data_IF_983016044714
#
_entry.id   IF_983016044714
#
_cell.length_a   1.000
_cell.length_b   1.000
_cell.length_c   1.000
_cell.angle_alpha   90.00
_cell.angle_beta   90.00
_cell.angle_gamma   90.00
#
_symmetry.space_group_name_H-M   'P 1'
#
loop_
_entity.id
_entity.type
_entity.pdbx_description
1 polymer ?
#
# COMPACT_ATOMS: atom_id res chain seq x y z
N UNK A 1 -28.60 -45.29 27.40
CA UNK A 1 -27.06 -45.60 25.98
C UNK A 1 -27.26 -44.78 24.89
N UNK A 2 -26.64 -43.73 24.80
CA UNK A 2 -26.80 -42.34 23.73
C UNK A 2 -26.02 -43.01 22.77
N UNK A 3 -26.52 -42.69 21.82
CA UNK A 3 -25.42 -42.59 20.77
C UNK A 3 -25.55 -40.95 20.22
N UNK A 4 -24.27 -40.49 20.16
CA UNK A 4 -24.15 -39.39 19.67
C UNK A 4 -24.06 -38.62 18.26
N UNK A 5 -24.71 -37.82 18.42
CA UNK A 5 -24.70 -37.21 16.63
C UNK A 5 -23.45 -36.18 16.68
N UNK A 6 -22.60 -36.50 15.83
CA UNK A 6 -21.44 -35.25 15.69
C UNK A 6 -21.86 -34.70 14.50
N UNK A 7 -22.32 -33.45 14.91
CA UNK A 7 -22.14 -32.29 14.00
C UNK A 7 -20.53 -31.73 13.83
N UNK A 8 -20.16 -32.78 12.71
CA UNK A 8 -18.93 -31.89 11.96
C UNK A 8 -19.01 -30.53 11.32
N UNK A 9 -18.87 -29.77 12.51
CA UNK A 9 -18.81 -28.27 12.16
C UNK A 9 -17.78 -27.94 10.92
N UNK A 10 -18.01 -28.05 9.66
CA UNK A 10 -17.06 -27.39 8.84
C UNK A 10 -16.89 -26.15 8.90
N UNK A 11 -15.86 -26.24 9.81
CA UNK A 11 -15.22 -24.43 9.99
C UNK A 11 -14.67 -24.04 8.47
N UNK A 12 -15.61 -23.65 7.49
CA UNK A 12 -15.11 -22.81 6.73
C UNK A 12 -14.74 -21.56 6.97
N UNK A 13 -12.75 -21.83 7.17
CA UNK A 13 -11.99 -21.03 7.10
C UNK A 13 -12.09 -19.94 5.98
N UNK A 14 -13.17 -18.57 5.78
CA UNK A 14 -12.97 -17.61 5.00
C UNK A 14 -11.65 -16.95 4.75
N UNK A 15 -11.06 -16.96 4.25
CA UNK A 15 -10.14 -16.74 3.43
C UNK A 15 -10.58 -15.07 3.21
N UNK A 16 -10.02 -14.28 4.00
CA UNK A 16 -10.43 -12.86 4.20
C UNK A 16 -10.24 -12.47 2.58
N UNK A 17 -11.08 -11.64 2.12
CA UNK A 17 -10.39 -11.22 0.36
C UNK A 17 -9.12 -10.17 0.93
N UNK A 18 -7.93 -10.15 0.69
CA UNK A 18 -6.93 -9.45 0.92
C UNK A 18 -7.38 -7.95 0.22
N UNK A 19 -7.25 -7.17 1.14
CA UNK A 19 -7.84 -5.75 0.60
C UNK A 19 -6.20 -5.29 -0.07
N UNK A 20 -6.30 -4.23 -1.16
CA UNK A 20 -5.22 -3.48 -1.73
C UNK A 20 -5.29 -2.75 -0.75
N UNK A 21 -4.31 -2.40 0.20
CA UNK A 21 -3.90 -1.46 1.37
C UNK A 21 -3.10 -0.41 1.48
N UNK A 22 -2.50 -0.98 0.39
CA UNK A 22 -0.84 0.30 -0.15
C UNK A 22 -1.17 0.93 -1.19
N UNK A 23 -1.84 0.80 -2.29
CA UNK A 23 -2.14 1.46 -3.04
C UNK A 23 -3.74 1.85 -3.32
N UNK A 24 -4.47 2.80 -3.30
CA UNK A 24 -5.61 2.96 -4.07
C UNK A 24 -5.12 3.71 -5.63
N UNK A 25 -6.10 3.32 -6.48
CA UNK A 25 -6.33 3.37 -7.96
C UNK A 25 -7.47 4.55 -8.24
N UNK A 26 -7.05 5.36 -9.20
CA UNK A 26 -7.81 6.43 -9.96
C UNK A 26 -8.00 6.80 -11.36
N UNK A 27 -8.43 6.82 -12.43
CA UNK A 27 -8.23 7.24 -13.19
C UNK A 27 -7.75 8.68 -13.78
N UNK A 28 -6.69 8.91 -14.50
CA UNK A 28 -5.76 10.18 -14.02
C UNK A 28 -6.02 10.84 -16.08
N UNK A 29 -5.19 11.83 -16.19
CA UNK A 29 -5.10 12.22 -17.37
C UNK A 29 -3.84 11.71 -18.22
N UNK A 30 -4.37 10.89 -19.06
CA UNK A 30 -3.89 10.43 -20.54
C UNK A 30 -2.64 11.69 -20.62
N UNK A 31 -1.62 11.47 -21.09
CA UNK A 31 -0.64 12.21 -21.43
C UNK A 31 0.95 10.99 -21.37
N UNK A 32 0.48 11.00 -22.93
CA UNK A 32 1.40 9.99 -23.69
C UNK A 32 2.74 10.47 -23.76
N UNK A 33 4.00 9.74 -23.00
CA UNK A 33 5.53 10.26 -23.38
C UNK A 33 5.98 9.58 -24.00
N UNK A 34 6.70 10.71 -25.17
CA UNK A 34 7.11 10.14 -26.22
C UNK A 34 8.58 9.32 -26.13
N UNK A 35 8.41 8.21 -26.99
CA UNK A 35 9.78 7.28 -25.99
C UNK A 35 10.55 7.56 -27.08
N UNK A 36 11.08 8.91 -27.78
CA UNK A 36 12.10 9.34 -29.13
C UNK A 36 13.22 9.14 -27.61
N UNK A 37 14.23 8.97 -28.12
CA UNK A 37 15.48 8.81 -26.90
C UNK A 37 15.29 8.37 -26.15
N UNK A 38 14.56 7.60 -25.45
CA UNK A 38 14.70 6.93 -25.03
C UNK A 38 15.65 5.21 -24.91
N UNK A 39 16.29 5.04 -23.60
CA UNK A 39 17.19 3.85 -24.18
C UNK A 39 16.61 2.59 -24.22
N UNK A 40 17.03 1.31 -25.20
CA UNK A 40 16.42 0.27 -25.52
C UNK A 40 16.48 -0.67 -24.11
N UNK A 41 15.80 -1.08 -23.82
CA UNK A 41 15.78 -2.64 -23.06
C UNK A 41 16.88 -3.71 -23.82
N UNK A 42 17.83 -3.94 -22.90
CA UNK A 42 19.15 -5.02 -22.74
C UNK A 42 18.76 -6.04 -22.45
N UNK A 43 18.07 -7.46 -23.01
CA UNK A 43 17.46 -8.38 -21.92
C UNK A 43 18.96 -9.47 -22.00
N UNK A 44 18.67 -10.21 -20.68
CA UNK A 44 19.56 -10.97 -19.93
C UNK A 44 20.24 -11.99 -20.59
N UNK A 45 19.03 -12.02 -21.85
CA UNK A 45 18.97 -13.53 -22.59
C UNK A 45 19.08 -15.05 -21.54
N UNK A 46 18.32 -14.87 -20.66
CA UNK A 46 18.06 -15.64 -19.66
C UNK A 46 18.84 -15.66 -18.45
N UNK A 47 19.52 -15.43 -18.50
CA UNK A 47 20.48 -15.64 -16.95
C UNK A 47 20.48 -14.53 -15.62
N UNK A 48 19.08 -14.06 -16.00
CA UNK A 48 18.46 -13.21 -14.95
C UNK A 48 17.29 -13.84 -14.80
N UNK A 49 17.29 -15.12 -15.40
CA UNK A 49 15.67 -15.62 -15.43
C UNK A 49 15.63 -16.76 -14.62
N UNK A 50 14.63 -17.20 -13.60
CA UNK A 50 14.46 -18.12 -12.38
C UNK A 50 13.51 -19.02 -12.65
N UNK A 51 12.55 -18.91 -13.61
CA UNK A 51 11.42 -19.67 -14.00
C UNK A 51 11.24 -20.08 -15.35
N UNK A 52 11.80 -20.04 -15.89
CA UNK A 52 12.13 -20.70 -17.20
C UNK A 52 11.53 -19.99 -19.05
N UNK A 53 11.97 -18.88 -18.98
CA UNK A 53 12.06 -17.94 -20.07
C UNK A 53 13.09 -18.51 -20.97
N UNK A 54 13.01 -17.57 -21.85
CA UNK A 54 13.60 -17.79 -23.38
C UNK A 54 14.52 -16.40 -23.59
N UNK A 55 15.17 -16.54 -24.45
CA UNK A 55 16.66 -14.96 -25.10
C UNK A 55 14.91 -13.99 -25.77
N UNK A 56 15.36 -13.09 -24.89
CA UNK A 56 14.53 -11.92 -25.23
C UNK A 56 12.77 -11.82 -25.19
N UNK A 57 12.33 -13.25 -25.80
CA UNK A 57 10.43 -13.19 -25.19
C UNK A 57 11.14 -14.34 -23.77
N UNK A 58 10.02 -13.88 -23.00
CA UNK A 58 9.54 -14.48 -21.50
C UNK A 58 10.83 -14.07 -20.77
N UNK A 59 11.61 -12.69 -21.12
CA UNK A 59 12.88 -12.80 -20.52
C UNK A 59 12.76 -12.16 -19.52
N UNK A 60 13.52 -11.56 -18.82
CA UNK A 60 13.91 -10.11 -18.03
C UNK A 60 15.73 -9.56 -18.31
N UNK A 61 15.58 -7.96 -17.95
CA UNK A 61 16.75 -7.64 -17.75
C UNK A 61 17.34 -7.13 -16.68
N UNK A 62 19.05 -7.28 -17.08
CA UNK A 62 19.32 -6.92 -15.71
C UNK A 62 19.11 -5.98 -14.76
N UNK A 63 19.15 -5.45 -13.60
CA UNK A 63 18.77 -4.34 -12.38
C UNK A 63 18.97 -3.40 -13.40
N UNK A 64 17.86 -2.67 -14.01
CA UNK A 64 18.19 -1.40 -14.23
C UNK A 64 17.75 0.26 -13.36
N UNK A 65 18.78 0.68 -13.40
CA UNK A 65 18.92 1.70 -12.40
C UNK A 65 17.87 2.80 -12.64
N UNK A 66 16.32 3.09 -11.50
CA UNK A 66 16.04 3.88 -11.50
C UNK A 66 16.39 5.14 -11.54
N UNK A 67 17.79 5.75 -11.42
CA UNK A 67 18.19 7.38 -11.41
C UNK A 67 16.81 7.94 -9.77
N UNK A 68 16.43 7.19 -8.92
CA UNK A 68 15.93 7.41 -8.08
C UNK A 68 15.61 6.31 -6.98
N UNK A 69 15.76 6.57 -5.75
CA UNK A 69 14.85 5.69 -4.37
C UNK A 69 13.04 5.85 -4.51
N UNK A 70 12.86 4.47 -5.51
CA UNK A 70 11.70 4.32 -5.43
C UNK A 70 11.06 3.47 -4.60
N UNK A 71 9.94 4.04 -3.52
CA UNK A 71 9.43 3.34 -2.05
C UNK A 71 8.35 2.32 -2.81
N UNK A 72 8.22 1.29 -3.28
CA UNK A 72 6.92 -0.01 -3.13
C UNK A 72 6.38 -0.76 -2.24
N UNK A 73 5.34 -0.56 -1.22
CA UNK A 73 5.31 -1.47 -0.11
C UNK A 73 6.28 -1.05 1.06
N UNK A 74 6.54 0.16 1.13
CA UNK A 74 7.57 0.43 2.40
C UNK A 74 8.75 0.07 2.33
N UNK A 75 8.91 -0.50 0.87
CA UNK A 75 10.54 -1.21 0.84
C UNK A 75 11.40 -0.37 -0.10
N UNK A 76 12.61 0.33 0.03
CA UNK A 76 12.61 1.20 -0.71
C UNK A 76 13.87 0.17 -2.26
N UNK A 77 13.66 0.55 -3.65
CA UNK A 77 14.03 0.27 -4.48
C UNK A 77 14.79 0.84 -5.41
N UNK A 78 16.07 0.97 -5.48
CA UNK A 78 16.96 1.93 -6.89
C UNK A 78 16.99 1.24 -7.86
N UNK A 79 16.45 0.29 -8.07
CA UNK A 79 16.36 -0.75 -9.87
C UNK A 79 15.18 -1.43 -9.86
N UNK A 80 15.16 -1.59 -10.96
CA UNK A 80 13.88 -2.51 -11.87
C UNK A 80 14.40 -3.51 -12.44
N UNK A 81 13.86 -4.75 -12.88
CA UNK A 81 13.84 -5.56 -14.12
C UNK A 81 13.00 -5.17 -14.59
N UNK A 82 12.67 -5.17 -16.18
CA UNK A 82 11.76 -5.45 -17.19
C UNK A 82 11.88 -6.21 -17.65
N UNK A 83 10.38 -6.83 -18.19
CA UNK A 83 10.15 -7.95 -18.26
C UNK A 83 8.94 -7.95 -19.82
N UNK A 84 9.68 -8.61 -20.52
CA UNK A 84 8.93 -9.00 -22.20
C UNK A 84 7.37 -8.63 -21.99
N UNK A 85 6.72 -9.98 -21.33
CA UNK A 85 5.10 -10.02 -20.90
C UNK A 85 5.02 -8.73 -19.69
N UNK A 86 5.30 -7.44 -19.98
CA UNK A 86 4.31 -6.36 -19.80
C UNK A 86 4.80 -6.34 -18.07
N UNK A 87 6.06 -6.64 -17.67
CA UNK A 87 5.86 -6.66 -15.82
C UNK A 87 7.28 -5.57 -15.75
N UNK A 88 7.12 -5.31 -14.63
CA UNK A 88 8.19 -4.36 -13.75
C UNK A 88 8.11 -5.43 -12.79
N UNK A 89 9.53 -5.36 -12.43
CA UNK A 89 9.79 -6.65 -10.87
C UNK A 89 10.90 -6.24 -10.02
N UNK A 90 10.84 -6.01 -9.18
CA UNK A 90 11.37 -5.56 -7.81
C UNK A 90 12.24 -6.57 -7.20
N UNK A 91 13.39 -6.80 -7.53
CA UNK A 91 14.32 -7.68 -6.64
C UNK A 91 13.78 -9.07 -7.05
N UNK A 92 13.20 -9.48 -7.84
CA UNK A 92 12.33 -10.54 -8.11
C UNK A 92 12.84 -11.25 -9.66
N UNK A 93 13.28 -12.30 -10.12
CA UNK A 93 13.85 -12.75 -11.17
C UNK A 93 13.01 -13.36 -11.48
N UNK A 94 11.71 -13.59 -11.32
CA UNK A 94 11.07 -14.50 -11.90
C UNK A 94 9.96 -13.90 -13.52
N UNK A 95 10.49 -14.74 -14.73
CA UNK A 95 10.70 -15.36 -15.77
C UNK A 95 9.27 -16.27 -16.26
N UNK A 96 9.15 -16.38 -17.28
CA UNK A 96 8.40 -17.58 -17.75
C UNK A 96 7.57 -17.15 -18.69
N UNK A 97 6.72 -18.52 -19.75
CA UNK A 97 6.01 -18.15 -20.23
C UNK A 97 4.73 -17.23 -20.33
N UNK A 98 4.38 -16.67 -21.27
CA UNK A 98 3.40 -15.54 -20.95
C UNK A 98 1.88 -16.22 -21.48
N UNK A 99 1.56 -17.16 -22.32
CA UNK A 99 0.62 -17.74 -22.52
C UNK A 99 0.66 -19.23 -22.37
N UNK A 100 -0.50 -19.73 -21.45
CA UNK A 100 -1.26 -20.84 -21.09
C UNK A 100 -1.56 -22.35 -22.33
N UNK A 101 -2.64 -21.43 -22.80
CA UNK A 101 -3.25 -21.62 -23.62
C UNK A 101 -3.49 -20.84 -25.03
N UNK A 102 -3.18 -21.19 -26.04
CA UNK A 102 -3.51 -20.12 -27.71
C UNK A 102 -4.40 -20.04 -28.25
N UNK A 103 -5.69 -21.03 -27.79
CA UNK A 103 -6.83 -20.48 -28.27
C UNK A 103 -7.61 -19.33 -28.21
N UNK A 104 -8.75 -18.58 -28.99
CA UNK A 104 -9.24 -17.86 -28.76
C UNK A 104 -10.69 -18.38 -27.62
N UNK A 105 -10.60 -17.46 -26.29
CA UNK A 105 -9.46 -16.41 -25.92
C UNK A 105 -7.80 -17.33 -25.50
N UNK A 106 -7.19 -16.67 -25.54
CA UNK A 106 -5.85 -17.02 -24.72
C UNK A 106 -5.72 -16.57 -22.96
N UNK A 107 -5.60 -17.70 -22.46
CA UNK A 107 -5.04 -17.76 -21.01
C UNK A 107 -4.03 -17.51 -20.67
N UNK A 108 -3.96 -17.15 -19.09
CA UNK A 108 -2.53 -16.46 -18.58
C UNK A 108 -1.94 -17.41 -17.45
N UNK A 109 -0.89 -17.86 -17.37
CA UNK A 109 -0.35 -18.97 -16.91
C UNK A 109 -0.36 -18.81 -15.14
N UNK A 110 0.21 -17.14 -14.75
CA UNK A 110 0.16 -16.54 -13.51
C UNK A 110 -0.55 -15.48 -13.04
N UNK A 111 -1.76 -16.16 -12.45
CA UNK A 111 -3.16 -14.99 -12.33
C UNK A 111 -2.20 -14.36 -10.94
N UNK A 112 -2.41 -12.75 -10.50
CA UNK A 112 -2.67 -12.37 -9.03
C UNK A 112 -3.55 -13.07 -7.83
N UNK A 113 -2.88 -13.15 -7.24
CA UNK A 113 -1.85 -13.15 -6.49
C UNK A 113 -0.94 -14.86 -6.97
N UNK A 114 0.65 -14.41 -6.77
CA UNK A 114 0.99 -15.47 -7.55
C UNK A 114 2.40 -15.65 -6.60
N UNK A 115 2.67 -16.06 -5.85
CA UNK A 115 3.66 -16.50 -4.83
C UNK A 115 5.09 -16.01 -5.59
N UNK A 116 4.98 -16.85 -7.15
CA UNK A 116 6.68 -16.28 -7.59
C UNK A 116 6.68 -15.01 -8.08
N UNK A 117 5.61 -14.35 -8.31
CA UNK A 117 5.27 -13.37 -8.99
C UNK A 117 5.04 -11.85 -8.12
N UNK A 118 5.71 -12.11 -6.57
CA UNK A 118 5.19 -10.77 -5.34
C UNK A 118 6.30 -10.32 -6.00
N UNK A 119 5.99 -8.48 -5.47
CA UNK A 119 6.91 -7.21 -6.07
C UNK A 119 7.16 -6.60 -7.51
N UNK A 120 5.45 -7.20 -7.88
CA UNK A 120 5.44 -6.90 -9.54
C UNK A 120 4.48 -5.86 -9.63
N UNK A 121 4.76 -5.23 -11.03
CA UNK A 121 3.64 -4.18 -11.39
C UNK A 121 3.66 -4.86 -13.07
N UNK A 122 2.23 -4.65 -13.07
CA UNK A 122 1.73 -5.08 -13.95
C UNK A 122 0.64 -4.42 -14.99
N UNK A 123 1.65 -3.81 -16.15
CA UNK A 123 1.08 -2.63 -17.27
C UNK A 123 -0.31 -3.60 -17.85
N UNK A 124 0.30 -4.51 -18.51
CA UNK A 124 -0.59 -5.32 -19.19
C UNK A 124 0.19 -6.55 -19.10
N UNK A 125 0.15 -7.49 -18.32
CA UNK A 125 0.77 -9.12 -18.22
C UNK A 125 0.40 -10.02 -19.41
N UNK A 126 0.81 -9.78 -20.88
CA UNK A 126 0.05 -10.82 -22.21
C UNK A 126 1.67 -11.52 -21.82
N UNK A 127 1.97 -12.28 -22.66
CA UNK A 127 2.92 -13.09 -23.58
C UNK A 127 3.34 -12.12 -24.93
N UNK A 128 4.03 -10.86 -24.60
CA UNK A 128 4.28 -9.93 -25.49
C UNK A 128 6.06 -10.25 -25.91
N UNK A 129 5.93 -10.67 -27.72
CA UNK A 129 6.97 -10.84 -28.04
C UNK A 129 7.44 -9.95 -28.50
N UNK A 130 8.68 -9.17 -27.96
CA UNK A 130 9.70 -8.49 -29.24
C UNK A 130 10.18 -8.86 -30.02
N UNK A 131 10.84 -10.17 -30.37
CA UNK A 131 11.09 -10.75 -31.50
C UNK A 131 10.37 -10.34 -32.96
N UNK A 132 8.88 -10.22 -32.92
CA UNK A 132 8.02 -10.55 -33.38
C UNK A 132 8.09 -9.21 -34.04
N UNK A 133 8.54 -7.95 -33.31
CA UNK A 133 8.32 -6.54 -33.41
C UNK A 133 8.05 -5.58 -32.59
N UNK A 134 8.02 -4.23 -32.88
CA UNK A 134 8.24 -3.59 -31.83
C UNK A 134 9.10 -3.17 -31.05
N UNK A 135 9.32 -2.11 -29.85
CA UNK A 135 10.33 -1.81 -29.03
C UNK A 135 9.76 -1.43 -27.56
N UNK A 136 10.62 -1.69 -27.20
CA UNK A 136 10.49 -1.67 -25.15
C UNK A 136 11.72 -0.78 -24.98
N UNK A 137 11.41 0.70 -24.71
CA UNK A 137 12.26 1.26 -23.77
C UNK A 137 12.25 2.09 -22.91
N UNK A 138 13.31 2.62 -22.24
CA UNK A 138 13.17 3.44 -21.00
C UNK A 138 13.87 4.57 -20.83
N UNK A 139 13.59 5.27 -19.70
CA UNK A 139 14.07 6.76 -19.32
C UNK A 139 13.79 7.16 -18.11
N UNK A 140 14.55 7.95 -17.46
CA UNK A 140 14.52 8.56 -15.76
C UNK A 140 14.42 9.88 -16.87
N UNK A 141 13.29 10.96 -16.40
CA UNK A 141 12.94 11.89 -16.58
C UNK A 141 12.91 12.96 -15.38
N UNK A 142 12.95 14.16 -15.74
CA UNK A 142 13.21 15.28 -14.69
C UNK A 142 14.19 15.48 -13.60
N UNK A 143 14.10 16.30 -12.81
CA UNK A 143 15.03 16.31 -11.66
C UNK A 143 14.20 16.20 -10.31
N UNK A 144 15.40 15.89 -9.17
CA UNK A 144 15.02 15.84 -7.96
C UNK A 144 14.21 17.16 -7.56
N UNK A 145 12.81 17.10 -6.36
CA UNK A 145 12.24 15.64 -5.87
C UNK A 145 11.31 15.33 -6.83
N UNK A 146 11.23 15.37 -8.12
CA UNK A 146 9.62 15.06 -9.45
C UNK A 146 10.61 14.26 -10.48
N UNK A 147 11.60 13.37 -9.89
CA UNK A 147 11.99 12.28 -11.40
C UNK A 147 10.92 11.16 -11.52
N UNK A 148 10.93 10.92 -12.76
CA UNK A 148 10.29 9.60 -13.40
C UNK A 148 10.90 8.79 -13.70
N UNK A 149 10.43 7.37 -13.81
CA UNK A 149 11.11 6.30 -14.44
C UNK A 149 9.31 5.69 -15.21
N UNK A 150 10.45 6.25 -16.48
CA UNK A 150 9.25 5.17 -17.72
C UNK A 150 9.87 4.05 -18.22
N UNK A 151 8.88 3.15 -18.51
CA UNK A 151 8.95 2.06 -19.44
C UNK A 151 7.71 2.03 -20.71
N UNK A 152 8.48 2.26 -21.99
CA UNK A 152 7.05 1.79 -22.92
C UNK A 152 7.10 1.00 -23.66
N UNK A 153 6.70 0.36 -24.11
CA UNK A 153 6.59 -0.89 -25.21
C UNK A 153 6.00 -0.25 -25.93
N UNK A 154 6.44 -0.36 -27.55
CA UNK A 154 5.47 0.21 -28.59
C UNK A 154 6.02 -0.48 -29.69
N UNK A 155 4.38 -0.97 -29.95
CA UNK A 155 3.75 -1.91 -31.01
C UNK A 155 4.08 -3.52 -30.79
N UNK A 156 4.43 -3.78 -29.68
CA UNK A 156 4.89 -4.83 -29.51
C UNK A 156 4.32 -6.11 -29.31
N UNK A 157 4.27 -6.86 -30.64
CA UNK A 157 3.30 -7.92 -30.73
C UNK A 157 2.81 -9.31 -29.81
N UNK A 158 1.90 -10.12 -29.67
CA UNK A 158 1.74 -10.93 -28.72
C UNK A 158 2.14 -12.41 -29.51
N UNK A 159 3.01 -13.18 -28.77
CA UNK A 159 3.35 -14.49 -29.15
C UNK A 159 2.52 -15.44 -29.67
N UNK A 160 3.02 -15.59 -31.31
CA UNK A 160 2.49 -16.63 -32.65
C UNK A 160 0.59 -15.77 -32.52
N UNK A 161 0.88 -14.29 -32.54
CA UNK A 161 -0.58 -13.61 -32.64
C UNK A 161 0.45 -12.53 -33.45
N UNK A 162 1.47 -11.94 -34.47
CA UNK A 162 1.61 -10.97 -35.24
C UNK A 162 1.09 -10.12 -35.52
N UNK A 163 -0.31 -10.29 -35.90
CA UNK A 163 -1.21 -8.83 -36.27
C UNK A 163 -1.46 -8.54 -35.27
N UNK A 164 -1.39 -8.53 -33.98
CA UNK A 164 -1.78 -8.16 -32.53
C UNK A 164 -0.70 -6.83 -32.45
N UNK A 165 -0.84 -5.71 -31.88
CA UNK A 165 0.08 -4.85 -31.43
C UNK A 165 -0.11 -3.93 -30.26
N UNK A 166 0.43 -3.99 -29.12
CA UNK A 166 0.35 -3.44 -27.76
C UNK A 166 1.12 -2.34 -27.37
N UNK A 167 0.47 -0.75 -27.01
CA UNK A 167 1.01 0.22 -26.68
C UNK A 167 1.29 0.66 -25.41
N UNK A 168 1.84 0.54 -24.41
CA UNK A 168 1.64 0.28 -23.39
C UNK A 168 2.73 1.81 -22.56
N UNK A 169 2.59 2.06 -21.31
CA UNK A 169 3.56 2.65 -20.24
C UNK A 169 3.78 2.31 -19.08
N UNK A 170 4.51 2.17 -18.44
CA UNK A 170 4.74 2.24 -16.55
C UNK A 170 5.65 3.11 -16.38
N UNK A 171 4.80 4.01 -15.66
CA UNK A 171 5.56 5.21 -15.39
C UNK A 171 5.45 5.52 -13.29
N UNK A 172 6.78 5.30 -13.08
CA UNK A 172 7.06 5.05 -11.71
C UNK A 172 7.64 6.54 -11.03
N UNK A 173 6.86 7.07 -10.31
CA UNK A 173 7.52 8.77 -9.76
C UNK A 173 8.40 8.17 -8.19
N UNK A 174 9.26 9.33 -8.28
CA UNK A 174 10.26 9.48 -7.44
C UNK A 174 9.29 9.39 -5.75
N UNK A 175 8.17 9.76 -5.40
CA UNK A 175 7.21 10.01 -4.77
C UNK A 175 6.65 8.56 -4.16
N UNK A 176 6.96 7.50 -4.82
CA UNK A 176 6.48 6.03 -4.68
C UNK A 176 4.77 6.14 -5.73
N UNK A 177 4.50 6.92 -6.01
CA UNK A 177 3.04 6.60 -6.81
C UNK A 177 3.69 5.80 -8.33
N UNK A 178 2.85 5.36 -9.15
CA UNK A 178 2.87 5.00 -10.40
C UNK A 178 1.70 5.19 -11.43
N UNK A 179 1.84 5.24 -12.55
CA UNK A 179 0.64 5.40 -13.19
C UNK A 179 1.09 3.75 -14.45
N UNK A 180 -0.06 3.20 -14.74
CA UNK A 180 -0.30 2.57 -16.65
C UNK A 180 -1.15 3.76 -17.54
N UNK A 181 -0.66 3.43 -19.10
CA UNK A 181 -1.34 4.19 -19.58
C UNK A 181 -1.05 3.37 -20.83
N UNK A 182 -2.31 3.68 -21.45
CA UNK A 182 -3.10 2.30 -22.56
C UNK A 182 -2.93 3.60 -24.08
N UNK A 183 -2.10 3.04 -24.73
CA UNK A 183 -2.29 3.47 -26.34
C UNK A 183 -3.44 2.34 -26.94
N UNK A 184 -3.51 2.74 -28.59
CA UNK A 184 -3.67 2.24 -29.72
C UNK A 184 -3.28 0.68 -28.96
N UNK A 185 -3.83 -0.18 -29.26
CA UNK A 185 -3.60 -1.26 -29.26
C UNK A 185 -4.52 -2.10 -30.07
N UNK A 186 -4.10 -3.55 -30.66
CA UNK A 186 -5.16 -4.44 -31.21
C UNK A 186 -4.82 -5.69 -30.72
N UNK A 187 -5.64 -6.65 -30.19
CA UNK A 187 -5.45 -8.13 -29.51
C UNK A 187 -7.14 -8.68 -30.52
N UNK A 188 -6.37 -9.31 -31.19
CA UNK A 188 -7.78 -10.65 -32.08
C UNK A 188 -7.42 -11.72 -31.47
N UNK A 189 -6.09 -12.03 -30.63
CA UNK A 189 -6.30 -13.20 -29.62
C UNK A 189 -7.27 -13.36 -29.10
N UNK A 190 -7.95 -12.01 -28.18
CA UNK A 190 -9.13 -11.83 -27.67
C UNK A 190 -8.93 -12.38 -26.02
N UNK A 191 -7.21 -12.74 -25.45
CA UNK A 191 -6.48 -12.81 -24.72
C UNK A 191 -6.80 -11.66 -23.30
N UNK A 192 -7.49 -11.86 -22.29
CA UNK A 192 -7.50 -10.78 -20.84
C UNK A 192 -6.24 -11.02 -20.30
N UNK A 193 -5.46 -10.51 -20.54
CA UNK A 193 -4.08 -10.20 -19.31
C UNK A 193 -4.47 -9.39 -18.19
N UNK A 194 -3.91 -9.75 -17.27
CA UNK A 194 -3.86 -8.89 -15.71
C UNK A 194 -3.23 -7.95 -15.89
N UNK A 195 -3.84 -6.44 -15.40
CA UNK A 195 -3.44 -5.09 -15.02
C UNK A 195 -3.51 -4.84 -13.36
N UNK A 196 -2.72 -4.70 -13.00
CA UNK A 196 -2.67 -4.27 -11.57
C UNK A 196 -1.07 -4.76 -10.85
N UNK A 197 -0.97 -5.01 -9.53
CA UNK A 197 0.29 -4.72 -8.69
C UNK A 197 0.12 -5.92 -7.41
N UNK A 198 1.15 -6.36 -7.48
CA UNK A 198 1.52 -7.67 -6.45
C UNK A 198 2.25 -6.98 -5.58
N UNK A 199 2.54 -6.71 -4.12
CA UNK A 199 3.64 -6.66 -3.34
C UNK A 199 4.01 -8.15 -2.48
N UNK A 200 2.35 -8.79 -1.95
CA UNK A 200 2.65 -10.05 -1.68
C UNK A 200 1.63 -10.54 -2.13
N UNK A 201 1.75 -12.00 -1.73
CA UNK A 201 0.61 -12.48 -1.87
C UNK A 201 -0.95 -11.97 -0.99
N UNK A 202 -1.12 -11.09 -0.09
CA UNK A 202 -1.85 -10.76 0.76
C UNK A 202 -1.98 -9.30 0.60
N UNK A 203 -1.32 -8.59 -0.25
CA UNK A 203 -1.46 -6.87 -0.74
C UNK A 203 -1.57 -6.66 -2.09
N UNK A 204 -2.00 -6.48 -2.85
CA UNK A 204 -2.16 -6.85 -4.19
C UNK A 204 -3.45 -5.87 -5.07
N UNK A 205 -3.60 -5.71 -6.32
CA UNK A 205 -4.58 -5.28 -6.51
C UNK A 205 -4.97 -5.77 -8.01
N UNK A 206 -6.21 -5.84 -8.24
CA UNK A 206 -6.39 -5.97 -10.17
C UNK A 206 -7.08 -5.01 -10.33
N UNK A 207 -6.98 -4.48 -12.14
CA UNK A 207 -8.06 -3.47 -12.23
C UNK A 207 -8.67 -4.48 -13.32
N UNK A 208 -10.56 -4.07 -13.03
CA UNK A 208 -11.14 -4.53 -13.95
C UNK A 208 -11.21 -3.96 -15.08
N UNK A 209 -11.54 -4.29 -16.49
CA UNK A 209 -11.75 -3.61 -17.58
C UNK A 209 -12.34 -4.66 -18.93
N UNK A 210 -12.93 -4.52 -19.71
CA UNK A 210 -13.48 -5.17 -20.86
C UNK A 210 -12.90 -5.59 -22.03
N UNK A 211 -11.87 -4.86 -22.41
CA UNK A 211 -11.04 -5.09 -23.66
C UNK A 211 -9.74 -4.43 -23.57
N UNK A 212 -8.50 -4.25 -24.20
CA UNK A 212 -7.72 -3.47 -24.21
C UNK A 212 -8.00 -2.08 -24.95
N UNK A 213 -8.75 -2.48 -25.84
CA UNK A 213 -9.39 -1.62 -26.87
C UNK A 213 -10.42 -0.03 -26.35
N UNK A 214 -10.79 -0.81 -24.96
CA UNK A 214 -11.75 0.15 -24.21
C UNK A 214 -10.71 0.57 -23.46
N UNK A 215 -9.46 0.45 -23.17
CA UNK A 215 -8.61 1.53 -22.03
C UNK A 215 -7.61 2.02 -23.57
N UNK A 216 -7.82 2.22 -24.63
CA UNK A 216 -7.02 3.16 -25.52
C UNK A 216 -7.61 4.60 -25.31
N UNK A 217 -5.66 5.50 -24.91
CA UNK A 217 -6.16 6.80 -24.62
C UNK A 217 -6.95 6.84 -23.01
N UNK A 218 -6.29 6.36 -22.09
CA UNK A 218 -6.97 5.75 -20.56
C UNK A 218 -5.24 5.86 -20.34
N UNK A 219 -5.66 6.10 -18.43
CA UNK A 219 -4.53 6.38 -18.02
C UNK A 219 -4.78 6.56 -16.31
N UNK A 220 -4.51 5.13 -15.44
CA UNK A 220 -4.93 4.76 -14.20
C UNK A 220 -3.75 5.05 -13.28
N UNK A 221 -4.02 6.17 -12.65
CA UNK A 221 -2.91 6.31 -11.30
C UNK A 221 -2.84 5.49 -10.25
N UNK A 222 -2.10 4.50 -9.81
CA UNK A 222 -1.87 4.02 -8.34
C UNK A 222 -0.99 4.89 -7.30
N UNK A 223 -1.91 5.82 -6.46
CA UNK A 223 -0.82 6.35 -5.54
C UNK A 223 -1.35 5.60 -3.94
N UNK A 224 -0.01 5.76 -3.64
CA UNK A 224 0.29 5.06 -1.78
C UNK A 224 -1.43 6.07 -1.14
N UNK A 225 -1.58 4.83 -0.55
CA UNK A 225 -2.20 5.03 0.38
C UNK A 225 -1.08 5.32 1.64
N UNK A 226 -1.48 7.16 1.63
CA UNK A 226 -1.27 8.02 2.72
C UNK A 226 -2.53 7.70 3.45
N UNK A 227 -2.48 6.71 4.23
CA UNK A 227 -3.78 7.16 5.63
C UNK A 227 -3.71 8.45 6.02
N UNK A 228 -4.44 9.56 5.71
CA UNK A 228 -3.92 11.20 6.39
C UNK A 228 -4.24 10.64 7.72
N UNK A 229 -2.43 10.39 8.77
CA UNK A 229 -3.15 10.49 9.59
C UNK A 229 -3.40 11.44 10.19
N UNK A 230 -4.06 11.74 10.87
CA UNK A 230 -4.47 13.50 11.44
C UNK A 230 -3.59 13.48 12.75
N UNK A 231 -2.65 12.27 13.58
CA UNK A 231 -1.86 12.85 14.71
C UNK A 231 -0.91 11.51 15.03
N UNK A 232 1.03 11.45 15.04
CA UNK A 232 1.25 10.20 15.10
C UNK A 232 2.39 10.55 16.22
N UNK A 233 2.19 9.84 17.81
CA UNK A 233 2.79 10.44 18.78
C UNK A 233 3.72 9.12 18.59
N UNK A 234 5.38 9.28 18.24
CA UNK A 234 6.13 8.15 19.25
C UNK A 234 6.14 8.27 20.20
N UNK A 235 6.51 9.44 20.99
CA UNK A 235 6.83 9.31 22.46
C UNK A 235 8.10 9.07 22.87
N UNK A 236 9.23 9.53 21.85
CA UNK A 236 10.65 9.03 22.37
C UNK A 236 11.87 10.12 22.84
N UNK A 237 10.89 11.23 22.63
CA UNK A 237 11.35 12.18 23.80
C UNK A 237 12.25 11.84 24.65
N UNK A 238 13.52 12.86 25.09
CA UNK A 238 14.34 12.23 26.24
C UNK A 238 13.46 12.79 27.57
N UNK A 239 12.57 13.82 27.53
CA UNK A 239 12.11 14.55 28.81
C UNK A 239 10.62 14.72 28.07
N UNK A 240 9.82 15.09 29.48
CA UNK A 240 8.70 15.92 29.58
C UNK A 240 8.40 16.93 30.63
N UNK A 241 8.06 17.85 30.37
CA UNK A 241 8.08 19.08 31.51
C UNK A 241 6.91 20.30 31.35
N UNK A 242 6.36 19.89 30.73
CA UNK A 242 5.07 20.28 30.73
C UNK A 242 5.17 21.44 29.87
N UNK A 243 6.21 21.43 29.29
CA UNK A 243 5.99 22.90 27.58
C UNK A 243 5.14 22.56 26.64
N UNK A 244 4.35 23.60 26.03
CA UNK A 244 3.07 23.39 25.52
C UNK A 244 4.04 22.97 24.00
N UNK A 245 3.57 22.03 23.86
CA UNK A 245 3.86 20.96 22.07
C UNK A 245 5.59 20.22 22.19
N UNK A 246 5.74 19.75 23.48
CA UNK A 246 6.71 18.99 23.67
C UNK A 246 6.24 17.18 23.07
N UNK A 247 5.54 17.24 23.10
CA UNK A 247 4.97 15.45 22.61
C UNK A 247 4.82 16.26 20.54
N UNK A 248 5.81 15.31 20.43
CA UNK A 248 5.92 15.74 18.97
C UNK A 248 4.86 14.90 18.27
N UNK A 249 4.25 15.21 17.36
CA UNK A 249 3.42 14.77 16.46
C UNK A 249 4.86 14.70 15.21
N UNK A 250 4.80 13.48 14.99
CA UNK A 250 4.98 12.74 13.60
C UNK A 250 4.99 12.62 12.31
N UNK A 251 3.60 12.78 12.51
CA UNK A 251 2.79 12.90 11.00
C UNK A 251 3.04 13.78 9.83
N UNK A 252 3.42 15.03 10.84
CA UNK A 252 3.40 16.29 10.16
C UNK A 252 2.44 17.15 10.20
N UNK A 253 1.38 16.91 10.41
CA UNK A 253 0.31 18.21 10.82
C UNK A 253 0.46 19.24 12.01
N UNK A 254 1.49 18.84 12.85
CA UNK A 254 1.84 20.00 13.91
C UNK A 254 0.40 19.90 14.86
N UNK A 255 0.26 19.17 15.29
CA UNK A 255 -0.80 18.62 15.91
C UNK A 255 -0.07 18.21 18.03
N UNK A 256 1.37 18.79 17.69
CA UNK A 256 1.95 18.44 18.90
C UNK A 256 1.04 18.30 20.29
N UNK A 257 1.56 17.62 21.11
CA UNK A 257 0.85 17.46 22.41
C UNK A 257 1.36 18.32 23.44
N UNK A 258 0.71 18.02 24.61
CA UNK A 258 1.63 18.65 25.96
C UNK A 258 1.33 17.31 26.80
N UNK A 259 2.23 17.33 27.72
CA UNK A 259 2.24 16.34 28.97
C UNK A 259 1.67 17.46 30.11
N UNK A 260 0.97 16.91 30.60
CA UNK A 260 0.10 17.43 31.90
C UNK A 260 0.21 16.45 32.75
N UNK A 261 0.16 17.21 34.07
CA UNK A 261 0.74 16.60 35.27
C UNK A 261 2.07 16.04 35.84
N UNK A 262 1.76 14.64 36.18
CA UNK A 262 3.28 13.97 36.00
C UNK A 262 3.55 12.67 35.19
N UNK A 263 2.85 13.18 33.73
CA UNK A 263 3.34 12.48 32.58
C UNK A 263 4.78 12.59 32.11
N UNK A 264 5.16 11.60 32.13
CA UNK A 264 6.79 11.80 31.31
C UNK A 264 6.85 10.29 30.28
N UNK A 265 8.08 10.50 29.91
CA UNK A 265 8.79 9.31 29.05
C UNK A 265 9.73 8.77 30.20
N UNK A 266 9.50 7.51 29.31
CA UNK A 266 10.05 5.92 30.32
C UNK A 266 11.02 5.50 29.03
N UNK A 267 12.15 4.74 29.28
CA UNK A 267 12.71 3.42 28.53
C UNK A 267 13.00 2.28 29.62
N UNK A 268 12.41 1.28 28.78
CA UNK A 268 12.53 1.15 27.32
C UNK A 268 10.49 1.15 26.97
N UNK A 269 10.20 1.67 25.94
CA UNK A 269 9.25 1.32 25.57
C UNK A 269 9.10 0.55 24.39
N UNK A 270 7.68 0.13 23.80
CA UNK A 270 7.28 -0.82 23.11
C UNK A 270 8.59 -0.56 21.81
N UNK A 271 9.05 0.71 21.14
CA UNK A 271 10.03 1.30 20.33
C UNK A 271 11.02 2.15 21.30
N UNK A 272 11.78 2.30 21.19
CA UNK A 272 13.00 2.84 21.76
C UNK A 272 11.95 3.51 23.33
N UNK A 273 11.29 4.71 23.77
CA UNK A 273 11.32 5.31 24.29
C UNK A 273 9.43 4.88 24.42
N UNK A 274 8.44 5.24 25.30
CA UNK A 274 7.14 5.41 25.76
C UNK A 274 6.69 7.02 26.51
N UNK A 275 5.58 6.71 26.10
CA UNK A 275 4.43 7.72 27.62
C UNK A 275 4.31 7.04 28.82
N UNK A 276 4.77 7.28 30.16
CA UNK A 276 4.20 6.81 31.20
C UNK A 276 3.23 7.80 32.10
N UNK A 277 2.28 7.53 32.03
CA UNK A 277 0.74 7.97 32.60
C UNK A 277 1.09 7.34 34.14
N UNK A 278 1.22 8.23 35.01
CA UNK A 278 0.58 7.99 36.50
C UNK A 278 -0.71 7.25 36.39
N UNK A 279 -0.82 6.80 37.74
CA UNK A 279 -2.35 6.42 38.09
C UNK A 279 -2.72 7.36 38.46
N UNK A 280 -4.21 7.79 38.15
CA UNK A 280 -4.92 9.15 38.14
C UNK A 280 -6.15 8.04 39.44
N UNK A 281 -5.74 8.79 40.42
CA UNK A 281 -6.43 8.05 41.96
C UNK A 281 -7.55 8.95 42.48
N UNK A 282 -7.67 10.51 41.85
CA UNK A 282 -8.50 11.18 42.42
C UNK A 282 -9.07 12.39 41.35
N UNK A 283 -9.99 13.04 41.49
CA UNK A 283 -10.61 14.03 40.04
C UNK A 283 -9.78 15.11 39.86
N UNK A 284 -9.12 15.85 41.21
CA UNK A 284 -8.32 16.73 41.15
C UNK A 284 -6.63 16.93 40.82
N UNK A 285 -6.62 15.13 40.34
CA UNK A 285 -5.49 14.70 40.13
C UNK A 285 -5.54 14.39 38.30
N UNK A 286 -4.76 14.97 37.37
CA UNK A 286 -4.80 14.98 35.66
C UNK A 286 -3.26 14.74 35.35
N UNK A 287 -2.82 13.30 35.06
CA UNK A 287 -1.30 13.10 34.56
C UNK A 287 -2.10 12.51 33.23
N UNK A 288 -1.72 13.10 31.71
CA UNK A 288 -2.25 12.86 30.52
C UNK A 288 -1.01 13.37 29.32
N UNK A 289 -1.55 13.27 28.36
CA UNK A 289 -0.58 13.65 27.29
C UNK A 289 -2.23 14.20 26.62
N UNK A 290 -2.37 15.77 26.76
CA UNK A 290 -3.30 16.37 26.11
C UNK A 290 -2.80 17.03 24.94
N UNK A 291 -3.14 16.32 23.85
CA UNK A 291 -3.19 16.73 22.47
C UNK A 291 -3.72 17.28 21.60
N UNK A 292 -4.68 18.44 21.83
CA UNK A 292 -5.42 19.41 21.88
C UNK A 292 -6.43 19.17 20.48
N UNK A 293 -6.58 17.34 20.54
CA UNK A 293 -7.30 16.95 19.05
C UNK A 293 -9.00 17.22 19.86
N UNK A 294 -9.48 17.77 18.71
CA UNK A 294 -11.35 17.28 19.00
C UNK A 294 -11.54 16.23 18.07
N UNK A 295 -12.12 15.92 18.89
CA UNK A 295 -12.81 14.61 17.80
C UNK A 295 -13.81 14.32 17.09
N UNK A 296 -14.78 15.68 17.70
CA UNK A 296 -16.38 15.84 17.22
C UNK A 296 -15.93 16.77 15.38
N UNK A 297 -14.39 17.66 15.50
CA UNK A 297 -14.41 18.49 13.96
C UNK A 297 -12.93 17.78 13.38
N UNK A 298 -12.37 17.42 14.01
CA UNK A 298 -10.99 17.08 13.46
C UNK A 298 -11.03 15.38 13.13
N UNK A 299 -11.54 14.41 14.18
CA UNK A 299 -11.91 13.15 13.29
C UNK A 299 -13.27 12.63 12.85
N UNK A 300 -14.06 13.44 13.17
CA UNK A 300 -15.51 13.53 12.42
C UNK A 300 -16.66 11.94 12.94
N UNK A 301 -17.50 11.76 12.01
CA UNK A 301 -18.52 10.43 11.89
C UNK A 301 -17.55 9.36 12.26
N UNK A 302 -16.06 8.96 11.94
CA UNK A 302 -15.72 8.05 11.99
C UNK A 302 -14.68 8.02 11.57
N UNK A 303 -13.18 7.18 12.49
CA UNK A 303 -12.41 7.18 12.69
C UNK A 303 -11.58 6.27 12.80
N UNK A 304 -9.79 6.05 12.59
CA UNK A 304 -9.44 5.01 13.44
C UNK A 304 -8.13 5.56 14.48
N UNK A 305 -8.07 4.97 15.70
CA UNK A 305 -6.83 5.05 16.72
C UNK A 305 -6.05 3.25 16.53
N UNK A 306 -4.88 3.84 16.69
CA UNK A 306 -3.75 2.94 17.38
C UNK A 306 -3.36 3.10 18.46
N UNK A 307 -2.73 2.58 18.67
CA UNK A 307 -1.65 2.26 20.12
C UNK A 307 -0.92 1.42 20.53
N UNK A 308 0.05 1.12 20.42
CA UNK A 308 0.70 -0.19 21.79
C UNK A 308 0.36 0.52 23.46
N UNK A 309 -0.06 -0.38 24.29
CA UNK A 309 -0.20 -0.35 25.74
C UNK A 309 -0.11 -1.20 26.96
N UNK A 310 0.58 -0.88 27.71
CA UNK A 310 1.07 -1.56 28.41
C UNK A 310 0.76 -0.90 29.51
N UNK A 311 -0.08 -1.42 30.41
CA UNK A 311 -0.72 -1.76 32.03
C UNK A 311 0.37 -2.15 32.87
N UNK A 312 0.46 -1.23 34.54
CA UNK A 312 0.98 -2.53 35.11
C UNK A 312 0.14 -2.97 36.00
N UNK A 313 -1.54 -3.40 35.62
CA UNK A 313 -2.02 -4.18 35.92
C UNK A 313 -2.68 -5.03 34.88
N UNK A 314 -3.09 -6.47 34.90
CA UNK A 314 -3.54 -7.22 34.33
C UNK A 314 -4.26 -6.48 33.52
N UNK A 315 -4.17 -6.77 31.73
CA UNK A 315 -5.32 -6.36 31.12
C UNK A 315 -6.75 -7.24 30.98
N UNK A 316 -7.14 -8.15 31.56
CA UNK A 316 -8.40 -8.91 32.06
C UNK A 316 -7.90 -9.18 33.43
N UNK A 317 -8.01 -7.44 34.40
CA UNK A 317 -8.41 -7.45 35.61
C UNK A 317 -9.99 -7.91 35.95
N UNK A 318 -10.26 -8.16 37.17
CA UNK A 318 -11.65 -8.15 37.86
C UNK A 318 -11.64 -6.49 38.96
N UNK A 319 -12.59 -5.68 38.85
CA UNK A 319 -12.68 -4.41 39.60
C UNK A 319 -12.07 -3.12 39.24
N UNK A 320 -11.34 -2.97 37.66
CA UNK A 320 -10.72 -1.77 37.72
C UNK A 320 -10.82 -1.35 35.73
N UNK A 321 -11.62 -0.12 35.54
CA UNK A 321 -12.02 0.40 34.38
C UNK A 321 -10.70 1.44 33.85
N UNK A 322 -10.20 1.60 33.11
CA UNK A 322 -9.14 2.57 32.78
C UNK A 322 -9.26 3.51 31.92
N UNK A 323 -9.23 4.45 32.14
CA UNK A 323 -9.47 5.27 31.16
C UNK A 323 -8.12 5.44 30.07
N UNK A 324 -8.12 5.34 28.70
CA UNK A 324 -7.28 5.19 27.28
C UNK A 324 -7.18 6.86 26.68
N UNK A 325 -8.41 7.09 26.52
CA UNK A 325 -8.39 8.28 25.75
C UNK A 325 -9.65 9.02 26.36
N UNK A 326 -10.01 10.17 26.76
CA UNK A 326 -10.58 11.20 27.12
C UNK A 326 -10.85 12.36 26.67
N UNK A 327 -11.70 12.97 25.88
CA UNK A 327 -12.08 14.39 25.83
C UNK A 327 -13.31 14.85 25.65
N UNK A 328 -13.72 14.21 27.05
CA UNK A 328 -15.26 14.40 27.73
C UNK A 328 -15.22 16.32 27.84
N UNK A 329 -16.16 16.86 27.49
CA UNK A 329 -16.36 18.13 28.27
C UNK A 329 -18.04 18.49 28.84
N UNK A 330 -17.70 18.70 30.33
CA UNK A 330 -19.39 18.62 30.65
C UNK A 330 -19.75 20.33 30.01
N UNK A 331 -21.35 20.11 29.69
CA UNK A 331 -21.78 21.01 29.05
C UNK A 331 -21.57 21.98 30.56
N UNK A 332 -21.45 23.71 29.58
CA UNK A 332 -21.18 24.76 30.57
C UNK A 332 -22.72 24.80 31.23
N UNK A 333 -22.83 25.12 32.71
CA UNK A 333 -24.11 25.48 33.79
C UNK A 333 -25.54 26.06 32.87
N UNK A 334 -25.16 26.70 31.73
CA UNK A 334 -26.14 27.31 30.89
C UNK A 334 -27.18 26.57 30.17
N UNK A 335 -26.75 25.06 30.15
CA UNK A 335 -27.89 24.14 29.59
C UNK A 335 -27.50 23.56 28.17
N UNK A 336 -26.56 24.56 27.39
CA UNK A 336 -26.10 24.41 25.91
C UNK A 336 -25.23 23.24 25.84
N UNK A 337 -26.26 22.38 25.48
CA UNK A 337 -25.09 21.00 24.68
C UNK A 337 -24.44 21.15 23.81
N UNK A 338 -24.27 22.58 22.95
CA UNK A 338 -23.48 22.28 21.88
C UNK A 338 -22.13 22.41 22.08
N UNK A 339 -21.81 22.63 23.02
CA UNK A 339 -20.01 22.43 23.28
C UNK A 339 -19.81 21.53 24.53
N UNK A 340 -21.06 20.12 24.42
CA UNK A 340 -20.83 18.62 24.71
C UNK A 340 -19.75 17.79 23.75
N UNK A 341 -18.57 17.83 23.98
CA UNK A 341 -18.05 16.43 23.25
C UNK A 341 -17.73 15.24 24.52
N UNK A 342 -18.21 14.11 23.70
CA UNK A 342 -18.40 13.03 24.53
C UNK A 342 -17.82 12.21 23.70
N UNK A 343 -16.44 11.81 24.44
CA UNK A 343 -15.63 10.83 23.64
C UNK A 343 -14.70 10.74 24.70
N UNK A 344 -14.85 9.09 25.11
CA UNK A 344 -13.75 8.18 25.92
C UNK A 344 -13.75 7.13 25.10
N UNK A 345 -12.32 6.62 25.55
CA UNK A 345 -12.06 4.51 25.47
C UNK A 345 -11.46 4.56 27.10
N UNK A 346 -12.40 3.59 27.34
CA UNK A 346 -12.21 2.87 28.61
C UNK A 346 -11.69 1.51 28.49
N UNK A 347 -10.85 0.97 29.15
CA UNK A 347 -10.59 -0.94 29.40
C UNK A 347 -11.69 -1.02 30.50
N UNK A 348 -12.95 -1.85 30.20
CA UNK A 348 -13.51 -2.15 31.54
C UNK A 348 -13.05 -3.78 32.00
N UNK A 349 -13.62 -4.34 33.33
CA UNK A 349 -13.43 -5.55 33.58
C UNK A 349 -13.87 -6.54 32.55
N UNK A 350 -12.78 -7.27 32.54
CA UNK A 350 -12.41 -8.76 31.51
C UNK A 350 -11.89 -8.37 30.61
N UNK A 351 -11.20 -6.89 30.05
CA UNK A 351 -10.56 -6.49 29.21
C UNK A 351 -11.43 -6.47 27.84
N UNK A 352 -12.52 -5.80 28.06
CA UNK A 352 -13.43 -5.50 27.12
C UNK A 352 -13.13 -3.69 26.78
N UNK A 353 -13.26 -3.32 25.57
CA UNK A 353 -13.27 -1.84 25.42
C UNK A 353 -15.04 -0.99 25.09
N UNK A 354 -14.72 0.05 25.71
CA UNK A 354 -16.17 0.91 25.57
C UNK A 354 -15.89 1.96 25.28
N UNK A 355 -16.42 2.37 23.88
CA UNK A 355 -16.67 4.23 23.72
C UNK A 355 -17.84 4.28 23.93
#
# INVERSE_FOLDING_TARGET
MGWLLLAVCLWLAGATPARAATYTSAPTTFGWISPAGHTPVTWSNTSQCSGGGTPVDDDITAPVPLGFTFNFGGVNYTTVQIMSNGRLQFNNNFCGYGTQTIGPPRTYPYPIPNSSQVRTMRVYANDLDPLLGGTITYATLGTAPNREFVVTFTNVPEWGEPSSFFNLQAILYENGDFTYQFGPSNNPSQGHAQIGWELTTSDYALISYSSIGALNGTAIRFSRTVVPVLAYYRMDETSWNGTAGEVRDSSGNANNGTAVGRANTVFPGKVCRGGNIPNNTRLSQIDAVDTGIAPDTQIGAAGTIDFWYKANKAWRNRNDDRMLFDASKPAPPNGNNAQDNYFFLDLRNRGQLRF
#
